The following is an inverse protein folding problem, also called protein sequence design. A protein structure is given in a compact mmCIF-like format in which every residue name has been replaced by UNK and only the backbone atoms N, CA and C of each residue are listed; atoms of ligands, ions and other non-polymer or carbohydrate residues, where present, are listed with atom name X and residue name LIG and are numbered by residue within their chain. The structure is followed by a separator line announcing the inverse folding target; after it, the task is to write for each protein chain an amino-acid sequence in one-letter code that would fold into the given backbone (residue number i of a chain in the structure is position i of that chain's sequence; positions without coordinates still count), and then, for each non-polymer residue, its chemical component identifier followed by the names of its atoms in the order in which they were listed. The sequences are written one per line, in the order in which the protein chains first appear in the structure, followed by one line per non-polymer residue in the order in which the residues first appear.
data_IF_859018487592
#
_entry.id   IF_859018487592
#
_cell.length_a   1.000
_cell.length_b   1.000
_cell.length_c   1.000
_cell.angle_alpha   90.00
_cell.angle_beta   90.00
_cell.angle_gamma   90.00
#
_symmetry.space_group_name_H-M   'P 1'
#
loop_
_entity.id
_entity.type
_entity.pdbx_description
1 polymer ?
#
# COMPACT_ATOMS: atom_id res chain seq x y z
N UNK A 1 -10.95 -7.84 -20.88
CA UNK A 1 -11.02 -6.33 -20.85
C UNK A 1 -9.72 -6.31 -21.58
N UNK A 2 -9.36 -5.76 -22.94
CA UNK A 2 -7.92 -5.10 -23.43
C UNK A 2 -7.63 -3.68 -22.86
N UNK A 3 -6.36 -3.31 -22.24
CA UNK A 3 -6.14 -1.72 -21.80
C UNK A 3 -4.87 -1.57 -22.79
N UNK A 4 -5.04 -0.52 -23.40
CA UNK A 4 -4.29 0.75 -24.16
C UNK A 4 -3.31 1.19 -23.20
N UNK A 5 -2.33 1.58 -23.44
CA UNK A 5 -1.42 2.36 -22.58
C UNK A 5 -1.92 3.64 -21.82
N UNK A 6 -3.05 4.46 -22.14
CA UNK A 6 -3.88 5.25 -21.50
C UNK A 6 -4.76 4.98 -20.72
N UNK A 7 -5.24 3.78 -21.16
CA UNK A 7 -6.24 2.92 -20.13
C UNK A 7 -6.04 2.00 -18.89
N UNK A 8 -3.94 1.56 -19.06
CA UNK A 8 -3.61 1.46 -17.88
C UNK A 8 -3.34 2.37 -17.56
N UNK A 9 -2.79 3.56 -17.94
CA UNK A 9 -2.90 5.12 -16.87
C UNK A 9 -3.90 5.30 -15.97
N UNK A 10 -4.76 5.38 -16.62
CA UNK A 10 -6.26 5.79 -15.73
C UNK A 10 -6.51 4.80 -14.75
N UNK A 11 -6.40 3.41 -15.21
CA UNK A 11 -6.88 1.92 -14.31
C UNK A 11 -5.97 2.57 -12.95
N UNK A 12 -4.69 2.78 -12.92
CA UNK A 12 -3.26 2.98 -12.15
C UNK A 12 -3.84 4.11 -11.10
N UNK A 13 -4.06 5.15 -11.69
CA UNK A 13 -4.81 6.37 -11.34
C UNK A 13 -5.72 6.14 -10.13
N UNK A 14 -6.94 5.60 -10.63
CA UNK A 14 -8.15 5.01 -9.75
C UNK A 14 -7.63 4.32 -8.86
N UNK A 15 -6.51 3.21 -8.65
CA UNK A 15 -6.11 2.68 -7.81
C UNK A 15 -5.44 2.70 -6.73
N UNK A 16 -4.98 4.29 -7.02
CA UNK A 16 -4.24 5.54 -5.72
C UNK A 16 -4.89 6.04 -5.16
N UNK A 17 -6.42 6.15 -5.52
CA UNK A 17 -7.68 6.94 -4.92
C UNK A 17 -8.43 5.93 -4.53
N UNK A 18 -8.85 4.68 -5.05
CA UNK A 18 -9.92 3.96 -4.22
C UNK A 18 -8.73 2.11 -4.30
N UNK A 19 -8.18 2.22 -3.19
CA UNK A 19 -7.66 1.27 -3.23
C UNK A 19 -8.49 -0.22 -3.59
N UNK A 20 -10.09 -0.40 -3.00
CA UNK A 20 -10.10 -1.56 -2.87
C UNK A 20 -10.80 -1.77 -4.38
N UNK A 21 -10.42 -0.89 -5.06
CA UNK A 21 -10.33 -1.19 -6.56
C UNK A 21 -10.00 -2.72 -7.13
N UNK A 22 -11.08 -4.09 -7.21
CA UNK A 22 -10.63 -5.12 -7.30
C UNK A 22 -10.69 -5.66 -8.77
N UNK A 23 -10.31 -4.59 -9.80
CA UNK A 23 -9.77 -4.71 -11.67
C UNK A 23 -8.41 -4.07 -11.20
N UNK A 24 -7.68 -4.12 -9.76
CA UNK A 24 -6.61 -3.29 -10.42
C UNK A 24 -5.82 -3.60 -10.63
N UNK A 25 -4.82 -2.90 -11.96
CA UNK A 25 -3.72 -3.52 -12.35
C UNK A 25 -2.48 -3.45 -11.46
N UNK A 26 -2.12 -3.26 -10.35
CA UNK A 26 -1.10 -3.17 -9.20
C UNK A 26 -1.08 -4.46 -8.74
N UNK A 27 -0.18 -4.73 -8.69
CA UNK A 27 0.57 -6.47 -7.81
C UNK A 27 0.48 -7.03 -8.63
N UNK A 28 1.42 -8.54 -8.19
CA UNK A 28 1.79 -9.45 -9.17
C UNK A 28 1.17 -10.56 -9.24
N UNK A 29 0.29 -11.13 -8.27
CA UNK A 29 0.39 -12.64 -7.85
C UNK A 29 -1.20 -12.61 -9.10
N UNK A 30 -1.12 -13.83 -9.62
CA UNK A 30 -2.08 -14.12 -10.56
C UNK A 30 -1.69 -13.66 -12.24
N UNK A 31 -0.44 -12.73 -12.48
CA UNK A 31 -0.51 -11.95 -13.40
C UNK A 31 0.38 -13.14 -14.45
N UNK A 32 0.75 -12.90 -16.05
CA UNK A 32 1.57 -13.21 -16.54
C UNK A 32 2.06 -11.95 -17.27
N UNK A 33 3.65 -11.89 -17.30
CA UNK A 33 4.35 -10.49 -17.80
C UNK A 33 5.07 -11.31 -19.08
N UNK A 34 5.11 -10.44 -20.21
CA UNK A 34 6.26 -10.94 -21.14
C UNK A 34 7.46 -10.29 -20.25
N UNK A 35 8.24 -11.42 -20.45
CA UNK A 35 9.57 -11.52 -20.05
C UNK A 35 10.79 -10.63 -20.97
N UNK A 36 10.40 -9.90 -22.26
CA UNK A 36 10.98 -8.98 -22.76
C UNK A 36 10.54 -7.74 -22.02
N UNK A 37 9.65 -7.16 -21.61
CA UNK A 37 9.08 -6.32 -20.76
C UNK A 37 10.83 -5.94 -19.58
N UNK A 38 10.83 -7.29 -19.17
CA UNK A 38 11.81 -7.25 -17.60
C UNK A 38 13.27 -6.99 -17.99
N UNK A 39 13.66 -7.89 -18.90
CA UNK A 39 14.81 -7.93 -19.93
C UNK A 39 15.36 -6.61 -20.53
N UNK A 40 14.13 -6.03 -21.54
CA UNK A 40 14.67 -5.12 -21.91
C UNK A 40 14.62 -3.81 -21.13
N UNK A 41 13.90 -3.73 -20.11
CA UNK A 41 14.20 -2.34 -19.13
C UNK A 41 15.25 -2.60 -17.93
N UNK A 42 15.68 -3.95 -18.14
CA UNK A 42 16.56 -4.48 -16.58
C UNK A 42 15.85 -3.82 -15.14
N UNK A 43 14.31 -4.79 -15.40
CA UNK A 43 13.55 -4.62 -14.14
C UNK A 43 13.89 -6.07 -13.36
N UNK A 44 14.53 -5.52 -11.94
CA UNK A 44 14.62 -6.33 -11.05
C UNK A 44 13.59 -5.72 -9.78
N UNK A 45 14.08 -7.11 -8.77
CA UNK A 45 13.48 -6.47 -7.25
C UNK A 45 14.32 -5.69 -6.59
N UNK A 46 13.34 -5.04 -6.01
CA UNK A 46 14.11 -3.80 -5.03
C UNK A 46 14.60 -4.14 -3.56
N UNK A 47 16.23 -4.88 -3.70
CA UNK A 47 16.43 -5.66 -2.33
C UNK A 47 16.61 -4.89 -1.21
N UNK A 48 16.46 -3.51 -1.01
CA UNK A 48 16.62 -2.96 0.21
C UNK A 48 14.96 -3.02 0.92
N UNK A 49 14.25 -3.87 0.04
CA UNK A 49 12.86 -3.89 0.40
C UNK A 49 12.32 -5.65 0.94
N UNK A 50 11.98 -5.46 2.27
CA UNK A 50 11.87 -6.53 2.65
C UNK A 50 10.32 -7.37 2.63
N UNK A 51 9.56 -6.12 2.64
CA UNK A 51 8.35 -5.96 2.38
C UNK A 51 7.94 -5.23 0.96
N UNK A 52 6.97 -5.09 0.26
CA UNK A 52 6.44 -4.34 -1.01
C UNK A 52 7.22 -4.27 -2.14
N UNK A 53 8.32 -5.28 -1.86
CA UNK A 53 9.17 -5.70 -3.30
C UNK A 53 8.39 -6.03 -4.49
N UNK A 54 7.33 -6.65 -4.27
CA UNK A 54 6.30 -7.28 -5.03
C UNK A 54 5.38 -5.61 -5.67
N UNK A 55 5.01 -5.09 -4.78
CA UNK A 55 4.12 -3.74 -5.36
C UNK A 55 4.98 -2.78 -6.18
N UNK A 56 6.48 -2.93 -5.49
CA UNK A 56 7.67 -1.80 -5.82
C UNK A 56 7.47 -2.19 -7.55
N UNK A 57 8.17 -3.74 -7.56
CA UNK A 57 8.31 -4.39 -9.14
C UNK A 57 7.04 -4.02 -10.29
N UNK A 58 5.62 -4.06 -9.44
CA UNK A 58 4.66 -3.93 -10.38
C UNK A 58 4.51 -2.71 -10.66
N UNK A 59 4.88 -1.57 -9.54
CA UNK A 59 5.33 -0.60 -10.37
C UNK A 59 5.96 -0.44 -11.66
N UNK A 60 7.17 -0.66 -11.79
CA UNK A 60 8.39 -0.44 -12.70
C UNK A 60 7.66 -1.44 -13.70
N UNK A 61 7.10 -2.50 -13.61
CA UNK A 61 6.39 -3.16 -14.77
C UNK A 61 5.52 -2.42 -15.41
N UNK A 62 4.70 -1.68 -15.06
CA UNK A 62 3.06 -1.07 -14.83
C UNK A 62 4.11 0.37 -16.14
N UNK A 63 5.06 0.81 -15.76
CA UNK A 63 5.87 2.17 -16.06
C UNK A 63 6.33 1.73 -17.92
N UNK A 64 6.33 0.27 -18.04
CA UNK A 64 6.93 0.39 -19.25
C UNK A 64 6.11 -0.95 -20.33
N UNK A 65 4.73 -1.06 -19.48
CA UNK A 65 3.64 -2.00 -19.76
C UNK A 65 2.68 -1.12 -21.15
N UNK A 66 2.64 -1.64 -22.03
CA UNK A 66 1.88 -0.98 -23.05
C UNK A 66 0.26 -0.72 -23.30
N UNK A 67 0.43 -2.38 -23.22
CA UNK A 67 -1.14 -3.14 -23.23
C UNK A 67 -1.51 -4.50 -22.43
N UNK A 68 -2.49 -4.19 -21.77
CA UNK A 68 -2.42 -5.30 -20.58
C UNK A 68 -4.19 -6.08 -20.78
N UNK A 69 -4.64 -7.20 -21.14
CA UNK A 69 -5.51 -8.34 -20.57
C UNK A 69 -6.35 -8.29 -19.25
N UNK A 70 -7.27 -8.25 -18.96
CA UNK A 70 -7.71 -8.36 -17.99
C UNK A 70 -8.28 -9.94 -18.30
N UNK A 71 -8.65 -11.15 -17.24
CA UNK A 71 -9.17 -12.13 -17.78
C UNK A 71 -10.14 -12.87 -16.69
N UNK A 72 -11.53 -12.26 -16.38
CA UNK A 72 -12.22 -12.50 -15.37
C UNK A 72 -12.79 -14.27 -15.25
N UNK A 73 -11.28 -14.98 -14.99
CA UNK A 73 -11.79 -16.11 -14.49
C UNK A 73 -10.78 -16.16 -13.32
N UNK A 74 -11.12 -17.12 -12.23
CA UNK A 74 -9.93 -17.66 -11.25
C UNK A 74 -8.58 -18.27 -11.60
N UNK A 75 -7.81 -17.62 -11.48
CA UNK A 75 -6.72 -18.57 -12.72
C UNK A 75 -5.50 -18.55 -11.34
N UNK A 76 -6.14 -18.16 -10.12
CA UNK A 76 -4.68 -18.08 -8.78
C UNK A 76 -5.52 -18.58 -7.76
N UNK A 77 -5.24 -19.02 -6.96
CA UNK A 77 -5.42 -19.41 -5.63
C UNK A 77 -4.32 -19.09 -4.55
N UNK A 78 -4.97 -18.08 -3.31
CA UNK A 78 -4.22 -17.68 -2.53
C UNK A 78 -4.05 -18.33 -0.78
N UNK A 79 -3.40 -19.05 -0.98
CA UNK A 79 -3.43 -20.21 0.29
C UNK A 79 -2.70 -19.65 1.57
N UNK A 80 -3.63 -19.10 2.62
CA UNK A 80 -3.28 -18.52 3.57
C UNK A 80 -3.51 -19.68 4.65
N UNK A 81 -2.05 -20.37 5.02
CA UNK A 81 -1.87 -21.32 6.55
C UNK A 81 -1.91 -20.35 7.52
N UNK A 82 -2.39 -20.74 8.31
CA UNK A 82 -2.68 -20.17 9.99
C UNK A 82 -1.72 -20.37 10.69
N UNK A 83 -0.48 -20.80 10.61
CA UNK A 83 0.47 -20.78 11.56
C UNK A 83 1.84 -21.08 11.14
N UNK A 84 1.95 -20.20 9.49
CA UNK A 84 2.99 -20.28 8.90
C UNK A 84 3.52 -18.66 8.22
N UNK A 85 4.68 -18.40 9.01
CA UNK A 85 5.31 -17.00 8.83
C UNK A 85 5.59 -16.54 7.44
N UNK A 86 5.05 -15.36 7.39
CA UNK A 86 5.26 -14.94 6.20
C UNK A 86 6.02 -13.47 5.70
N UNK A 87 6.30 -12.51 4.77
CA UNK A 87 7.22 -11.26 4.91
C UNK A 87 6.21 -10.62 5.74
N UNK A 88 4.96 -10.43 5.43
CA UNK A 88 4.07 -9.53 6.11
C UNK A 88 4.01 -9.79 7.17
N UNK A 89 3.97 -11.11 7.93
CA UNK A 89 3.62 -11.59 9.17
C UNK A 89 5.33 -11.23 10.21
N UNK A 90 6.37 -11.61 9.49
CA UNK A 90 7.84 -11.06 9.93
C UNK A 90 7.85 -9.63 9.65
N UNK A 91 7.25 -9.13 8.96
CA UNK A 91 7.37 -7.03 8.58
C UNK A 91 6.45 -6.52 10.20
N UNK A 92 5.61 -7.51 11.02
CA UNK A 92 5.18 -6.95 11.61
C UNK A 92 6.01 -7.32 12.98
N UNK A 93 6.96 -8.06 12.98
CA UNK A 93 7.55 -8.44 14.63
C UNK A 93 8.71 -7.55 14.55
N UNK A 94 9.16 -7.61 12.92
CA UNK A 94 10.00 -6.56 12.45
C UNK A 94 10.15 -4.97 12.77
N UNK A 95 9.36 -4.49 12.56
CA UNK A 95 8.59 -3.36 12.35
C UNK A 95 8.70 -2.79 10.93
N UNK A 96 7.35 -1.99 10.21
CA UNK A 96 7.36 -1.51 9.47
C UNK A 96 8.33 0.51 9.16
N UNK A 97 8.74 0.71 8.34
CA UNK A 97 9.50 1.75 8.03
C UNK A 97 9.29 3.40 7.33
N UNK A 98 9.43 4.11 7.60
CA UNK A 98 8.62 5.07 6.94
C UNK A 98 9.91 5.48 5.34
N UNK A 99 11.07 4.38 5.92
CA UNK A 99 12.29 4.54 4.53
C UNK A 99 11.66 3.76 3.16
N UNK A 100 10.96 2.80 3.68
CA UNK A 100 10.32 1.59 2.51
C UNK A 100 9.43 2.14 2.20
N UNK A 101 8.69 2.44 2.52
CA UNK A 101 7.11 3.42 2.04
C UNK A 101 7.78 4.52 1.13
N UNK A 102 8.69 5.07 1.30
CA UNK A 102 9.89 5.92 0.46
C UNK A 102 10.59 5.65 -0.82
N UNK A 103 10.51 4.09 -0.64
CA UNK A 103 11.22 3.77 -1.65
C UNK A 103 10.05 3.55 -2.28
N UNK A 104 9.47 2.85 -2.34
CA UNK A 104 7.74 2.60 -3.01
C UNK A 104 7.38 3.54 -3.81
N UNK A 105 7.46 4.82 -2.88
CA UNK A 105 6.77 6.15 -3.69
C UNK A 105 7.91 6.62 -4.92
N UNK A 106 9.10 6.06 -4.67
CA UNK A 106 10.11 6.52 -5.85
C UNK A 106 9.38 5.70 -7.12
N UNK A 107 9.24 4.56 -6.77
CA UNK A 107 8.94 3.16 -8.12
C UNK A 107 7.65 4.08 -8.51
N UNK A 108 6.78 4.49 -8.32
CA UNK A 108 5.47 4.78 -8.39
C UNK A 108 5.48 6.39 -9.14
N UNK A 109 6.49 7.05 -8.80
CA UNK A 109 6.92 8.44 -8.66
C UNK A 109 7.48 8.31 -10.47
N UNK A 110 8.13 7.17 -10.83
CA UNK A 110 8.87 6.94 -11.85
C UNK A 110 8.47 5.89 -12.76
N UNK A 111 7.17 5.25 -12.31
CA UNK A 111 6.04 4.81 -13.10
C UNK A 111 5.22 5.66 -13.84
N UNK A 112 5.14 7.24 -12.87
CA UNK A 112 4.03 7.95 -13.54
C UNK A 112 4.78 9.06 -14.84
N UNK A 113 6.05 9.56 -14.54
CA UNK A 113 7.13 9.70 -14.93
C UNK A 113 7.19 9.51 -16.69
N UNK A 114 7.42 7.64 -16.62
CA UNK A 114 7.30 7.38 -17.85
C UNK A 114 6.50 6.85 -18.62
N UNK A 115 4.95 7.34 -17.75
CA UNK A 115 3.88 7.49 -18.76
C UNK A 115 3.72 8.67 -19.42
N UNK A 116 4.53 9.75 -19.29
CA UNK A 116 4.01 11.02 -19.51
C UNK A 116 3.40 12.13 -18.47
N UNK A 117 3.35 11.71 -17.16
CA UNK A 117 2.41 12.57 -16.46
C UNK A 117 3.38 13.95 -16.23
N UNK A 118 2.68 15.00 -15.75
CA UNK A 118 3.67 16.20 -15.35
C UNK A 118 4.08 15.90 -14.04
N UNK A 119 4.97 16.62 -13.93
CA UNK A 119 5.90 16.43 -12.21
C UNK A 119 4.78 16.76 -11.11
N UNK A 120 4.10 17.86 -11.57
CA UNK A 120 2.99 17.89 -10.47
C UNK A 120 1.93 16.82 -10.05
N UNK A 121 1.61 16.47 -11.21
CA UNK A 121 0.30 15.38 -10.90
C UNK A 121 0.74 14.20 -10.55
N UNK A 122 2.29 13.64 -10.99
CA UNK A 122 2.89 13.13 -10.17
C UNK A 122 3.44 12.87 -8.77
N UNK A 123 4.02 13.95 -8.60
CA UNK A 123 3.88 13.83 -7.39
C UNK A 123 2.42 14.53 -6.30
N UNK A 124 1.48 14.16 -6.76
CA UNK A 124 0.58 14.07 -6.45
C UNK A 124 -0.22 12.78 -5.64
N UNK A 125 -0.57 11.96 -7.34
CA UNK A 125 -0.32 10.60 -7.10
C UNK A 125 0.19 9.94 -6.25
N UNK A 126 1.82 10.12 -6.34
CA UNK A 126 2.56 9.15 -5.45
C UNK A 126 2.87 9.86 -4.24
N UNK A 127 2.28 10.90 -3.73
CA UNK A 127 2.11 11.67 -2.09
C UNK A 127 0.62 10.62 -1.84
N UNK A 128 -0.34 10.78 -2.47
CA UNK A 128 -1.25 9.79 -1.63
C UNK A 128 -1.43 8.23 -2.01
N UNK A 129 -0.75 7.82 -2.97
CA UNK A 129 -0.23 6.27 -2.47
C UNK A 129 0.51 6.34 -1.38
N UNK A 130 1.87 6.90 -0.94
CA UNK A 130 2.69 7.05 0.08
C UNK A 130 1.73 7.24 1.72
N UNK A 131 0.96 8.15 1.77
CA UNK A 131 0.36 8.33 2.70
C UNK A 131 -0.17 7.09 2.80
N UNK A 132 -0.95 6.37 1.55
CA UNK A 132 -2.02 5.60 2.50
C UNK A 132 -1.05 4.23 2.63
N UNK A 133 -0.05 4.03 2.27
CA UNK A 133 0.73 2.50 2.68
C UNK A 133 0.90 3.12 3.76
N UNK A 134 1.04 4.52 4.80
CA UNK A 134 1.58 4.29 5.82
C UNK A 134 0.79 4.31 7.24
N UNK A 135 -1.21 4.83 6.61
CA UNK A 135 -2.08 4.36 6.91
C UNK A 135 -2.58 3.23 7.10
N UNK A 136 -2.39 2.50 5.84
CA UNK A 136 -2.66 0.86 6.02
C UNK A 136 -1.75 0.10 7.09
N UNK A 137 -1.01 0.38 6.88
CA UNK A 137 0.63 0.04 8.06
C UNK A 137 0.03 0.32 9.39
N UNK A 138 -0.46 1.63 9.70
CA UNK A 138 -0.48 1.46 11.40
C UNK A 138 -2.18 1.06 11.49
N UNK A 139 -3.26 1.01 10.67
CA UNK A 139 -4.50 0.02 10.85
C UNK A 139 -3.75 -1.44 11.02
N UNK A 140 -3.06 -2.13 10.31
CA UNK A 140 -2.98 -3.11 10.36
C UNK A 140 -1.76 -4.07 11.00
N UNK A 141 -1.19 -2.93 12.44
CA UNK A 141 -0.58 -3.05 13.66
C UNK A 141 -1.65 -3.47 14.41
N UNK A 142 -2.46 -2.19 14.51
CA UNK A 142 -3.64 -2.14 15.54
C UNK A 142 -4.23 -3.34 15.29
N UNK A 143 -5.02 -3.93 13.98
CA UNK A 143 -5.38 -4.94 13.80
C UNK A 143 -4.94 -6.25 14.41
N UNK A 144 -3.43 -6.55 13.71
CA UNK A 144 -2.98 -7.81 13.96
C UNK A 144 -2.67 -8.20 15.41
N UNK A 145 -2.09 -6.79 16.75
CA UNK A 145 -2.27 -6.93 17.69
C UNK A 145 -3.57 -7.61 18.35
N UNK A 146 -4.92 -6.67 17.66
CA UNK A 146 -6.37 -7.72 18.19
C UNK A 146 -6.81 -9.06 18.15
N UNK A 147 -5.92 -8.90 16.80
CA UNK A 147 -6.06 -10.52 16.99
C UNK A 147 -4.93 -11.51 17.10
N UNK A 148 -4.17 -11.03 17.86
CA UNK A 148 -3.19 -11.94 18.85
C UNK A 148 -2.11 -12.61 17.76
N UNK A 149 -1.77 -11.59 16.11
CA UNK A 149 -1.48 -12.40 15.29
C UNK A 149 0.65 -12.19 15.61
N UNK A 150 0.78 -10.85 16.49
CA UNK A 150 2.00 -10.59 16.70
C UNK A 150 2.17 -10.37 18.33
N UNK A 151 3.01 -10.73 19.22
CA UNK A 151 3.43 -10.68 20.73
C UNK A 151 2.90 -8.75 20.96
N UNK A 152 2.10 -8.75 21.83
CA UNK A 152 1.35 -7.95 22.29
C UNK A 152 2.88 -7.15 22.69
N UNK A 153 3.47 -6.98 23.71
CA UNK A 153 4.54 -6.01 23.58
C UNK A 153 5.46 -5.69 22.50
N UNK A 154 5.84 -6.73 21.69
CA UNK A 154 6.45 -6.36 20.02
C UNK A 154 6.07 -5.09 19.60
N UNK A 155 4.74 -6.00 19.41
CA UNK A 155 3.43 -5.20 18.36
C UNK A 155 3.26 -3.68 18.59
N UNK A 156 3.21 -3.51 20.10
CA UNK A 156 2.70 -2.41 20.47
C UNK A 156 3.68 -0.97 20.39
N UNK A 157 5.27 -1.80 20.85
CA UNK A 157 6.53 -0.64 20.90
C UNK A 157 6.83 -0.70 19.05
N UNK A 158 6.90 -1.39 18.25
CA UNK A 158 6.83 -1.47 16.25
C UNK A 158 6.00 -0.62 16.24
N UNK A 159 4.61 -0.69 16.83
CA UNK A 159 3.62 0.62 16.56
C UNK A 159 3.17 1.78 16.96
N UNK A 160 3.94 2.02 18.17
CA UNK A 160 4.39 3.39 18.64
C UNK A 160 6.03 3.95 17.65
N UNK A 161 6.85 3.19 17.60
CA UNK A 161 7.55 3.53 16.67
C UNK A 161 7.28 4.15 15.54
N UNK A 162 6.65 3.46 14.79
CA UNK A 162 5.99 3.99 13.52
C UNK A 162 5.52 5.08 13.90
N UNK A 163 4.31 5.05 14.71
CA UNK A 163 3.75 6.55 14.95
C UNK A 163 4.82 7.79 14.90
N UNK A 164 5.73 7.74 16.02
CA UNK A 164 6.86 8.02 16.16
C UNK A 164 7.53 8.63 15.00
N UNK A 165 7.74 7.93 14.02
CA UNK A 165 8.41 8.15 12.94
C UNK A 165 7.91 8.74 11.63
N UNK A 166 6.26 8.21 11.85
CA UNK A 166 5.57 8.75 10.55
C UNK A 166 4.95 10.64 11.04
N UNK A 167 4.66 10.93 12.36
CA UNK A 167 4.64 12.24 13.17
C UNK A 167 5.93 13.04 12.66
N UNK A 168 7.18 12.63 12.80
CA UNK A 168 8.52 13.66 13.11
C UNK A 168 9.32 13.58 11.37
N UNK A 169 8.70 12.67 10.48
CA UNK A 169 9.49 12.51 9.37
C UNK A 169 8.76 13.54 8.22
N UNK A 170 9.67 14.30 7.96
CA UNK A 170 9.25 15.84 7.01
C UNK A 170 8.75 15.48 5.45
N UNK A 171 8.84 14.22 5.07
CA UNK A 171 8.02 14.25 3.62
C UNK A 171 6.90 13.72 3.77
N UNK A 172 6.38 12.88 5.20
CA UNK A 172 5.32 12.79 5.88
C UNK A 172 4.17 14.14 5.94
N UNK A 173 5.08 14.80 6.62
CA UNK A 173 4.00 16.23 6.83
C UNK A 173 4.68 17.17 5.23
N UNK A 174 5.16 16.84 4.36
CA UNK A 174 4.64 17.31 3.00
C UNK A 174 3.67 16.23 2.01
N UNK A 175 3.95 15.59 2.57
CA UNK A 175 3.01 14.42 1.45
C UNK A 175 1.80 14.66 1.87
N UNK A 176 1.08 14.86 2.94
CA UNK A 176 0.00 14.27 3.91
C UNK A 176 -0.72 15.73 3.74
N UNK A 177 -0.01 16.84 3.05
CA UNK A 177 -1.00 18.19 2.43
C UNK A 177 -1.37 17.59 1.08
N UNK A 178 -0.95 16.67 0.41
CA UNK A 178 -1.65 16.47 -0.63
C UNK A 178 -2.85 15.26 -0.79
N UNK A 179 -3.09 14.73 0.36
CA UNK A 179 -3.70 13.06 0.42
C UNK A 179 -4.87 13.44 0.48
N UNK A 180 -6.01 13.10 -0.31
CA UNK A 180 -7.21 12.93 0.21
C UNK A 180 -7.75 11.48 0.45
N UNK A 181 -8.59 11.83 1.32
CA UNK A 181 -9.33 10.51 2.50
C UNK A 181 -10.72 10.09 1.48
N UNK A 182 -10.25 9.00 0.92
CA UNK A 182 -11.42 8.44 0.45
C UNK A 182 -12.66 7.98 1.26
N UNK A 183 -13.61 8.08 0.53
CA UNK A 183 -15.14 7.99 1.50
C UNK A 183 -15.45 7.39 2.70
N UNK A 184 -14.98 6.01 2.49
CA UNK A 184 -14.99 4.96 3.78
C UNK A 184 -13.82 4.91 4.23
N UNK A 185 -13.12 5.79 4.50
CA UNK A 185 -11.62 5.59 5.09
C UNK A 185 -12.14 6.87 6.79
N UNK A 186 -11.57 6.44 7.61
CA UNK A 186 -11.62 7.25 8.75
C UNK A 186 -10.78 8.17 8.64
N UNK A 187 -11.51 9.59 8.52
CA UNK A 187 -10.67 11.11 8.09
C UNK A 187 -10.28 11.91 9.48
N UNK A 188 -10.23 11.08 10.51
CA UNK A 188 -9.39 11.47 11.75
C UNK A 188 -7.96 11.12 11.57
N UNK A 189 -7.63 9.87 11.22
CA UNK A 189 -6.03 9.33 10.92
C UNK A 189 -5.82 10.57 9.81
N UNK A 190 -5.31 11.05 8.84
CA UNK A 190 -5.00 12.03 8.44
C UNK A 190 -4.71 12.91 8.76
N UNK A 191 -5.93 13.48 9.61
CA UNK A 191 -5.86 14.72 10.50
C UNK A 191 -5.24 15.06 11.91
N UNK A 192 -5.24 13.35 12.26
CA UNK A 192 -4.26 13.27 13.21
C UNK A 192 -2.63 13.43 12.76
N UNK A 193 -2.44 12.57 12.04
CA UNK A 193 -0.46 12.95 11.30
C UNK A 193 -0.73 14.39 11.00
N UNK A 194 -1.61 15.47 10.56
CA UNK A 194 -1.60 16.72 9.61
C UNK A 194 -1.10 17.44 11.31
N UNK A 195 -1.80 17.08 12.32
CA UNK A 195 -1.83 17.72 13.60
C UNK A 195 -0.67 17.46 14.73
N UNK A 196 0.14 16.25 14.53
CA UNK A 196 1.50 15.12 15.32
C UNK A 196 0.76 15.25 16.53
N UNK A 197 -0.63 14.79 16.23
CA UNK A 197 -1.60 14.49 17.56
C UNK A 197 -1.64 12.78 17.67
N UNK A 198 -0.33 12.44 18.38
CA UNK A 198 0.22 11.25 18.78
C UNK A 198 -1.19 9.80 19.41
N UNK A 199 -1.71 10.46 20.42
CA UNK A 199 -2.37 9.49 21.00
C UNK A 199 -3.91 9.49 20.03
N UNK A 200 -4.42 10.77 19.45
CA UNK A 200 -5.34 10.65 18.37
C UNK A 200 -5.08 9.68 17.39
N UNK A 201 -3.61 10.06 16.95
CA UNK A 201 -3.67 8.76 15.64
C UNK A 201 -3.32 7.39 15.86
N UNK A 202 -3.03 7.37 17.63
CA UNK A 202 -3.40 5.73 18.18
C UNK A 202 -4.65 5.39 18.20
N UNK A 203 -5.94 6.29 18.90
CA UNK A 203 -6.98 5.93 19.24
C UNK A 203 -7.79 5.94 17.51
N UNK A 204 -7.33 6.38 16.71
CA UNK A 204 -8.35 6.12 15.25
C UNK A 204 -7.56 5.22 14.41
N UNK A 205 -6.21 4.87 14.81
CA UNK A 205 -6.12 3.47 13.81
C UNK A 205 -6.97 2.77 14.79
N UNK A 206 -6.92 2.24 16.10
CA UNK A 206 -7.43 1.18 16.88
C UNK A 206 -8.51 0.82 16.42
N UNK A 207 -9.66 2.51 16.72
CA UNK A 207 -10.98 2.28 16.45
C UNK A 207 -11.29 1.70 15.22
N UNK A 208 -10.88 2.15 13.57
CA UNK A 208 -10.70 1.64 12.38
C UNK A 208 -10.08 0.48 12.22
N UNK A 209 -9.30 -0.20 13.31
CA UNK A 209 -9.31 -1.56 13.38
C UNK A 209 -10.01 -2.76 13.67
N UNK A 210 -10.69 -2.03 14.77
CA UNK A 210 -12.45 -3.07 15.28
C UNK A 210 -13.22 -2.58 14.33
N UNK A 211 -13.80 -1.74 13.36
CA UNK A 211 -14.78 -1.87 12.51
C UNK A 211 -14.02 -2.54 11.68
N UNK A 212 -13.10 -2.51 10.88
CA UNK A 212 -13.09 -3.41 9.72
C UNK A 212 -13.08 -4.65 10.00
N UNK A 213 -12.53 -5.15 11.24
CA UNK A 213 -12.59 -6.33 12.28
C UNK A 213 -14.23 -6.96 12.25
N UNK A 214 -14.88 -6.08 12.65
CA UNK A 214 -16.37 -6.28 12.80
C UNK A 214 -17.23 -6.44 11.40
N UNK A 215 -17.00 -5.97 10.59
CA UNK A 215 -17.62 -5.71 8.94
C UNK A 215 -17.10 -7.19 8.64
N UNK A 216 -15.76 -7.96 8.96
CA UNK A 216 -15.21 -9.13 8.11
C UNK A 216 -16.13 -10.30 8.69
N UNK A 217 -16.55 -10.16 10.54
CA UNK A 217 -17.28 -11.37 11.25
C UNK A 217 -18.55 -11.17 10.74
N UNK A 218 -19.59 -10.07 10.50
CA UNK A 218 -20.79 -9.80 9.64
C UNK A 218 -20.79 -10.82 8.28
N UNK A 219 -19.71 -10.27 7.66
CA UNK A 219 -20.01 -11.48 6.16
C UNK A 219 -19.50 -12.90 6.45
N UNK A 220 -18.83 -13.29 7.49
CA UNK A 220 -18.78 -14.44 7.32
C UNK A 220 -19.56 -15.34 8.55
N UNK A 221 -20.49 -14.96 8.50
CA UNK A 221 -21.67 -15.44 9.43
C UNK A 221 -23.17 -15.38 8.66
N UNK A 222 -22.97 -14.99 7.06
CA UNK A 222 -23.94 -14.83 6.15
C UNK A 222 -23.50 -16.21 5.25
#
# INVERSE_FOLDING_TARGET
KIYSKSDITEEIKKRIYDPLFIEGLVGITGRLIKRSIITQNNLSFEERLRYLEDEAFAWDILAHCKKAKYIRKQLYSYYVQPNVSSAVSEGFNRGFSVSNFKLVKGHIQNCFKHRGLSTQETEKLADQAFIYFIIGALISYSRSIILGKVDLEIGENCRKKLIEDVLNDPDVSKSIKNYSCAKNENQWIPRAITWRFHKLLEFACQKRAKEILNIRRKRESI
#
